data_IF_177833618594
#
_entry.id   IF_177833618594
#
_cell.length_a   1.000
_cell.length_b   1.000
_cell.length_c   1.000
_cell.angle_alpha   90.00
_cell.angle_beta   90.00
_cell.angle_gamma   90.00
#
_symmetry.space_group_name_H-M   'P 1'
#
loop_
_entity.id
_entity.type
_entity.pdbx_description
1 polymer ?
#
# COMPACT_ATOMS: atom_id res chain seq x y z
N UNK A 1 -17.50 13.40 14.08
CA UNK A 1 -17.93 11.81 13.29
C UNK A 1 -16.96 10.89 13.97
N UNK A 2 -18.13 9.30 13.61
CA UNK A 2 -17.15 8.21 14.17
C UNK A 2 -16.86 6.90 12.72
N UNK A 3 -15.40 7.61 12.34
CA UNK A 3 -14.86 7.35 10.92
C UNK A 3 -14.31 5.38 11.36
N UNK A 4 -14.77 4.78 10.41
CA UNK A 4 -14.44 2.86 10.81
C UNK A 4 -12.79 3.39 9.46
N UNK A 5 -11.52 2.98 9.85
CA UNK A 5 -10.98 3.14 9.43
C UNK A 5 -10.74 1.17 9.04
N UNK A 6 -11.08 0.80 8.07
CA UNK A 6 -10.55 -0.19 7.74
C UNK A 6 -8.96 -0.88 7.21
N UNK A 7 -8.42 -1.62 7.56
CA UNK A 7 -7.06 -1.87 7.50
C UNK A 7 -6.86 -3.49 7.40
N UNK A 8 -5.70 -3.75 6.34
CA UNK A 8 -5.46 -4.64 5.74
C UNK A 8 -3.91 -5.26 6.33
N UNK A 9 -3.21 -5.84 6.68
CA UNK A 9 -1.89 -6.28 6.79
C UNK A 9 -0.85 -4.95 7.01
N UNK A 10 -1.43 -4.02 7.97
CA UNK A 10 -0.40 -3.08 8.16
C UNK A 10 -0.69 -2.35 9.77
N UNK A 11 -1.22 -0.96 9.84
CA UNK A 11 -1.37 -0.41 10.75
C UNK A 11 -2.80 -1.11 11.86
N UNK A 12 -2.66 -1.66 13.26
CA UNK A 12 -1.45 -1.35 13.87
C UNK A 12 -0.23 -2.02 14.03
N UNK A 13 -0.31 -3.11 13.41
CA UNK A 13 0.59 -4.29 13.85
C UNK A 13 2.32 -4.26 13.01
N UNK A 14 2.36 -3.42 12.19
CA UNK A 14 3.59 -3.24 10.75
C UNK A 14 3.64 -2.05 10.75
N UNK A 15 4.78 -1.64 11.05
CA UNK A 15 5.84 -0.05 10.68
C UNK A 15 5.69 -0.22 9.62
N UNK A 16 5.43 0.71 8.71
CA UNK A 16 5.81 1.15 7.30
C UNK A 16 5.34 2.28 6.97
N UNK A 17 5.29 2.80 5.37
CA UNK A 17 4.45 4.20 4.76
C UNK A 17 3.36 3.92 5.27
N UNK A 18 2.48 3.17 4.99
CA UNK A 18 0.91 3.41 5.12
C UNK A 18 0.45 3.58 6.80
N UNK A 19 1.01 2.38 7.03
CA UNK A 19 0.65 2.78 8.55
C UNK A 19 0.88 3.65 9.33
N UNK A 20 2.26 4.40 9.07
CA UNK A 20 2.75 5.79 9.54
C UNK A 20 1.87 6.77 9.11
N UNK A 21 1.35 6.79 7.85
CA UNK A 21 0.25 7.55 7.26
C UNK A 21 -0.89 7.61 8.12
N UNK A 22 -1.43 6.46 8.35
CA UNK A 22 -2.84 5.96 9.03
C UNK A 22 -2.42 6.66 10.39
N UNK A 23 -1.77 6.52 11.19
CA UNK A 23 -1.57 6.75 12.23
C UNK A 23 -1.04 8.29 12.71
N UNK A 24 -0.77 8.96 11.31
CA UNK A 24 -0.60 10.87 11.40
C UNK A 24 -1.95 11.18 11.20
N UNK A 25 -2.95 10.51 10.17
CA UNK A 25 -4.08 10.98 9.49
C UNK A 25 -5.15 10.94 11.24
N UNK A 26 -5.11 10.07 12.08
CA UNK A 26 -5.69 9.51 13.29
C UNK A 26 -5.66 10.41 14.00
N UNK A 27 -3.75 10.86 13.96
CA UNK A 27 -3.63 12.11 14.93
C UNK A 27 -4.36 13.36 14.62
N UNK A 28 -4.00 13.63 12.81
CA UNK A 28 -4.40 15.01 12.56
C UNK A 28 -6.06 15.23 12.94
N UNK A 29 -6.52 14.26 13.44
CA UNK A 29 -8.32 14.57 13.66
C UNK A 29 -8.70 14.47 15.12
N UNK A 30 -8.51 15.07 15.76
CA UNK A 30 -8.39 14.89 17.46
C UNK A 30 -10.18 15.20 17.78
N UNK A 31 -10.77 15.18 16.71
CA UNK A 31 -12.39 16.08 17.21
C UNK A 31 -13.21 14.95 16.28
N UNK A 32 -12.57 14.21 15.56
CA UNK A 32 -13.37 12.59 15.36
C UNK A 32 -12.99 11.28 16.28
N UNK A 33 -13.90 10.45 16.38
CA UNK A 33 -14.07 9.48 16.99
C UNK A 33 -13.56 8.27 15.85
N UNK A 34 -12.43 7.46 15.87
CA UNK A 34 -11.75 6.29 15.22
C UNK A 34 -12.12 5.03 15.68
N UNK A 35 -12.67 4.18 14.91
CA UNK A 35 -12.61 2.93 15.10
C UNK A 35 -12.17 1.97 13.95
N UNK A 36 -10.88 1.33 14.20
CA UNK A 36 -9.99 0.55 13.66
C UNK A 36 -10.46 -0.68 13.93
N UNK A 37 -10.70 -1.21 12.07
CA UNK A 37 -11.15 -2.80 12.04
C UNK A 37 -10.39 -3.23 11.17
N UNK A 38 -9.39 -4.48 11.74
CA UNK A 38 -8.11 -4.61 11.00
C UNK A 38 -8.26 -6.13 10.90
N UNK A 39 -7.83 -6.16 9.80
CA UNK A 39 -7.70 -7.67 9.32
C UNK A 39 -6.25 -8.57 9.34
N UNK A 40 -5.99 -8.92 9.91
CA UNK A 40 -4.43 -9.98 10.21
C UNK A 40 -4.26 -11.41 9.58
N UNK A 41 -3.31 -11.32 9.30
CA UNK A 41 -3.43 -13.67 8.76
C UNK A 41 -3.76 -14.34 10.13
N UNK A 42 -2.89 -14.23 11.32
CA UNK A 42 -3.05 -14.78 12.27
C UNK A 42 -3.26 -14.34 13.70
N UNK A 43 -4.12 -15.18 14.15
CA UNK A 43 -4.69 -14.26 15.42
C UNK A 43 -3.56 -14.92 16.78
N UNK A 44 -2.72 -15.38 16.35
CA UNK A 44 -1.78 -15.24 17.52
C UNK A 44 -0.95 -13.73 17.55
N UNK A 45 -1.34 -12.80 16.63
CA UNK A 45 -0.66 -11.34 16.88
C UNK A 45 -2.00 -10.46 17.39
N UNK A 46 -3.10 -10.99 17.85
CA UNK A 46 -3.91 -10.40 18.66
C UNK A 46 -3.49 -9.26 19.54
N UNK A 47 -3.57 -8.11 19.14
CA UNK A 47 -3.04 -7.01 20.80
C UNK A 47 -1.95 -6.64 20.43
N UNK A 48 -0.89 -7.32 19.72
CA UNK A 48 0.65 -7.16 19.68
C UNK A 48 0.65 -5.48 18.65
N UNK A 49 0.05 -4.61 19.10
CA UNK A 49 0.63 -3.44 18.30
C UNK A 49 2.17 -2.65 18.31
N UNK A 50 2.09 -2.22 17.34
CA UNK A 50 3.95 -1.96 17.31
C UNK A 50 4.07 -0.06 17.56
N UNK A 51 2.59 0.33 17.42
CA UNK A 51 2.28 1.33 17.40
C UNK A 51 1.67 1.88 18.76
N UNK A 52 1.82 3.14 19.73
CA UNK A 52 0.40 3.80 20.89
C UNK A 52 -0.16 4.20 20.06
N UNK A 53 -1.53 3.61 20.34
CA UNK A 53 -2.95 4.44 19.67
C UNK A 53 -3.62 5.47 20.12
N UNK A 54 -3.23 6.76 19.26
CA UNK A 54 -4.05 7.71 19.80
C UNK A 54 -5.17 7.87 20.62
N UNK A 55 -5.20 8.55 21.66
CA UNK A 55 -6.24 8.68 22.58
C UNK A 55 -8.15 9.00 21.72
N UNK A 56 -8.19 9.45 20.66
CA UNK A 56 -9.13 9.23 19.62
C UNK A 56 -9.46 8.25 18.94
N UNK A 57 -8.53 7.10 19.50
CA UNK A 57 -9.29 5.75 18.23
C UNK A 57 -10.00 5.20 19.97
N UNK A 58 -11.58 5.26 19.78
CA UNK A 58 -11.83 4.66 20.63
C UNK A 58 -12.51 2.89 20.84
N UNK A 59 -12.11 2.27 19.72
CA UNK A 59 -12.61 0.83 19.43
C UNK A 59 -11.53 0.19 18.23
N UNK A 60 -11.39 -1.09 18.90
CA UNK A 60 -10.52 -1.97 18.00
C UNK A 60 -11.32 -2.97 17.58
N UNK A 61 -11.41 -3.39 16.40
CA UNK A 61 -11.92 -4.95 15.60
C UNK A 61 -11.19 -5.72 15.02
N UNK A 62 -10.65 -6.53 15.33
CA UNK A 62 -9.41 -7.56 15.21
C UNK A 62 -9.86 -8.72 14.01
N UNK A 63 -10.30 -9.18 13.33
CA UNK A 63 -10.27 -9.92 12.40
C UNK A 63 -9.51 -10.96 11.65
N UNK A 64 -8.78 -12.26 12.06
CA UNK A 64 -7.25 -12.74 11.43
C UNK A 64 -8.15 -13.73 10.72
N UNK A 65 -7.53 -13.80 9.13
CA UNK A 65 -7.98 -14.59 8.78
C UNK A 65 -7.81 -16.48 8.68
N UNK A 66 -6.75 -16.63 9.74
CA UNK A 66 -6.88 -18.08 9.66
C UNK A 66 -7.70 -18.51 10.84
N UNK A 67 -8.49 -17.75 11.55
CA UNK A 67 -9.62 -18.16 12.43
C UNK A 67 -10.95 -18.75 11.30
N UNK A 68 -10.69 -18.58 10.04
CA UNK A 68 -11.74 -18.77 8.96
C UNK A 68 -11.90 -20.38 8.93
N UNK A 69 -10.87 -21.19 9.11
CA UNK A 69 -10.29 -22.28 9.38
C UNK A 69 -11.18 -23.62 10.77
N UNK A 70 -11.37 -22.01 12.02
CA UNK A 70 -12.25 -22.92 12.93
C UNK A 70 -13.31 -22.93 12.94
N UNK A 71 -14.04 -22.87 12.00
CA UNK A 71 -15.65 -22.35 11.73
C UNK A 71 -16.35 -24.16 11.82
N UNK A 72 -17.10 -24.21 12.23
CA UNK A 72 -17.85 -25.67 12.38
C UNK A 72 -18.59 -25.62 10.88
N UNK A 73 -18.93 -26.52 10.76
CA UNK A 73 -19.95 -27.19 9.33
C UNK A 73 -21.47 -26.69 9.65
N UNK A 74 -22.43 -25.67 9.06
CA UNK A 74 -23.52 -25.62 9.42
C UNK A 74 -23.87 -26.53 8.99
N UNK A 75 -25.28 -27.57 9.72
CA UNK A 75 -25.19 -28.75 9.27
C UNK A 75 -26.66 -28.61 8.93
N UNK A 76 -27.16 -27.75 8.32
CA UNK A 76 -28.45 -26.89 7.60
C UNK A 76 -28.65 -27.36 5.96
N UNK A 77 -28.54 -27.68 5.14
CA UNK A 77 -28.76 -27.58 3.67
C UNK A 77 -29.23 -26.62 2.97
N UNK A 78 -27.72 -25.09 2.49
CA UNK A 78 -28.79 -24.62 2.36
C UNK A 78 -29.39 -24.61 1.06
N UNK A 79 -30.24 -23.69 1.14
CA UNK A 79 -31.26 -23.55 -0.25
C UNK A 79 -31.21 -21.89 -0.69
N UNK A 80 -30.60 -21.83 -2.04
CA UNK A 80 -30.18 -20.44 -2.58
C UNK A 80 -31.73 -20.39 -3.48
N UNK A 81 -32.28 -18.84 -3.02
CA UNK A 81 -32.77 -18.03 -4.35
C UNK A 81 -32.21 -18.67 -5.78
N UNK A 82 -32.99 -18.33 -6.71
CA UNK A 82 -32.19 -18.45 -7.98
C UNK A 82 -31.16 -16.71 -8.19
N UNK A 83 -31.76 -15.89 -7.39
CA UNK A 83 -30.78 -14.90 -7.65
C UNK A 83 -29.76 -14.73 -6.60
N UNK A 84 -30.12 -15.44 -5.23
CA UNK A 84 -28.57 -15.55 -4.43
C UNK A 84 -27.88 -16.74 -5.16
N UNK A 85 -28.04 -17.64 -6.34
CA UNK A 85 -27.42 -18.23 -6.94
C UNK A 85 -26.58 -17.86 -8.19
N UNK A 86 -27.35 -16.77 -8.55
CA UNK A 86 -26.92 -15.86 -9.81
C UNK A 86 -25.27 -15.34 -8.94
N UNK A 87 -25.74 -14.47 -8.33
CA UNK A 87 -24.69 -13.64 -7.47
C UNK A 87 -23.79 -14.79 -6.83
N UNK A 88 -23.90 -15.84 -6.17
CA UNK A 88 -22.81 -17.00 -6.07
C UNK A 88 -21.79 -17.58 -6.97
N UNK A 89 -22.46 -17.72 -8.04
CA UNK A 89 -22.06 -18.11 -9.38
C UNK A 89 -21.00 -16.95 -9.90
N UNK A 90 -21.25 -15.75 -10.13
CA UNK A 90 -20.62 -14.77 -10.37
C UNK A 90 -19.31 -14.34 -9.68
N UNK A 91 -19.23 -14.55 -7.94
CA UNK A 91 -18.91 -14.53 -7.03
C UNK A 91 -17.39 -15.79 -7.29
N UNK A 92 -17.93 -17.13 -7.81
CA UNK A 92 -16.89 -17.96 -7.80
C UNK A 92 -16.13 -17.85 -9.24
N UNK A 93 -16.89 -17.37 -10.53
CA UNK A 93 -16.63 -17.34 -11.54
C UNK A 93 -14.92 -16.26 -11.65
N UNK A 94 -15.75 -15.04 -10.70
CA UNK A 94 -14.72 -13.94 -10.62
C UNK A 94 -15.21 -13.12 -11.30
N UNK A 95 -16.10 -12.93 -11.57
CA UNK A 95 -17.08 -11.91 -12.76
C UNK A 95 -17.57 -10.50 -12.15
N UNK A 96 -18.63 -10.57 -11.95
CA UNK A 96 -19.36 -9.12 -11.36
C UNK A 96 -20.54 -9.81 -10.37
N UNK A 97 -20.31 -10.25 -9.35
CA UNK A 97 -21.50 -10.43 -8.09
C UNK A 97 -22.21 -9.46 -7.83
N UNK A 98 -23.66 -9.64 -7.33
CA UNK A 98 -24.53 -8.21 -6.59
C UNK A 98 -23.96 -8.98 -5.25
N UNK A 99 -22.86 -7.31 -5.28
CA UNK A 99 -22.50 -7.73 -3.67
C UNK A 99 -23.46 -7.68 -2.33
N UNK A 100 -24.33 -6.65 -2.56
CA UNK A 100 -25.41 -6.88 -1.69
C UNK A 100 -26.45 -8.10 -1.15
N UNK A 101 -26.82 -8.56 -2.51
CA UNK A 101 -26.91 -10.02 -2.36
C UNK A 101 -25.78 -10.73 -1.86
N UNK A 102 -24.97 -10.96 -1.80
CA UNK A 102 -24.00 -11.95 -1.34
C UNK A 102 -23.53 -11.73 0.07
N UNK A 103 -23.80 -9.92 0.59
CA UNK A 103 -23.93 -9.86 1.77
C UNK A 103 -25.10 -10.34 2.49
N UNK A 104 -26.01 -9.65 2.05
CA UNK A 104 -26.95 -11.01 2.48
C UNK A 104 -27.70 -11.99 3.03
N UNK A 105 -27.23 -13.11 1.55
CA UNK A 105 -26.43 -14.45 1.75
C UNK A 105 -25.84 -15.13 2.89
N UNK A 106 -24.94 -14.48 2.98
CA UNK A 106 -23.64 -14.62 4.04
C UNK A 106 -23.92 -14.71 5.68
N UNK A 107 -24.75 -13.53 5.50
CA UNK A 107 -25.64 -13.18 6.71
C UNK A 107 -27.13 -13.78 7.50
N UNK A 108 -27.28 -14.55 6.68
CA UNK A 108 -28.23 -15.73 6.91
C UNK A 108 -28.03 -16.43 8.25
N UNK A 109 -29.04 -16.60 8.66
CA UNK A 109 -29.20 -17.53 10.24
C UNK A 109 -28.77 -18.59 9.91
N UNK A 110 -27.34 -19.07 10.46
CA UNK A 110 -27.27 -20.63 10.28
C UNK A 110 -26.08 -20.63 9.11
N UNK A 111 -25.88 -19.70 8.19
CA UNK A 111 -25.08 -19.49 7.20
C UNK A 111 -23.49 -19.76 7.70
N UNK A 112 -22.44 -20.40 7.02
CA UNK A 112 -21.14 -20.28 7.25
C UNK A 112 -20.13 -20.19 6.47
N UNK A 113 -18.83 -20.25 6.29
CA UNK A 113 -18.16 -20.08 4.57
C UNK A 113 -17.70 -21.75 4.39
N UNK A 114 -17.79 -22.20 5.46
CA UNK A 114 -17.29 -23.39 5.42
C UNK A 114 -18.77 -24.61 4.81
N UNK A 115 -20.05 -23.80 5.59
CA UNK A 115 -21.39 -24.68 5.18
C UNK A 115 -21.39 -24.45 3.57
N UNK A 116 -21.21 -22.99 3.06
CA UNK A 116 -21.20 -23.05 1.89
C UNK A 116 -20.68 -23.72 0.64
N UNK A 117 -19.11 -23.66 0.89
CA UNK A 117 -17.99 -24.59 0.47
C UNK A 117 -18.22 -25.97 0.34
N UNK A 118 -18.75 -26.62 1.44
CA UNK A 118 -19.23 -27.98 1.46
C UNK A 118 -20.84 -28.31 1.03
N UNK A 119 -21.60 -27.22 0.12
CA UNK A 119 -23.11 -27.39 -0.29
C UNK A 119 -22.84 -28.25 -1.57
N UNK A 120 -24.26 -28.56 -2.06
CA UNK A 120 -24.12 -29.08 -3.61
C UNK A 120 -23.81 -27.75 -4.40
N UNK A 121 -24.78 -26.99 -4.14
CA UNK A 121 -24.46 -25.51 -4.98
C UNK A 121 -23.04 -24.88 -5.80
N UNK A 122 -22.03 -25.49 -4.44
CA UNK A 122 -20.97 -24.96 -4.53
C UNK A 122 -20.11 -25.95 -5.10
N UNK A 123 -20.51 -27.63 -5.13
CA UNK A 123 -20.10 -28.10 -5.97
C UNK A 123 -20.25 -28.62 -7.27
N UNK A 124 -21.78 -28.02 -7.88
CA UNK A 124 -22.10 -27.58 -8.84
C UNK A 124 -21.48 -26.46 -9.58
N UNK A 125 -21.59 -25.09 -9.18
CA UNK A 125 -20.45 -24.40 -9.73
C UNK A 125 -18.99 -24.81 -9.67
N UNK A 126 -18.52 -25.22 -8.95
CA UNK A 126 -17.05 -25.55 -9.40
C UNK A 126 -16.78 -26.80 -10.34
N UNK A 127 -18.10 -27.57 -10.48
CA UNK A 127 -18.14 -28.38 -11.57
C UNK A 127 -18.12 -27.81 -12.69
N UNK A 128 -19.35 -26.91 -13.16
CA UNK A 128 -18.98 -25.70 -14.35
C UNK A 128 -17.85 -25.32 -15.00
N UNK A 129 -17.37 -24.74 -13.39
CA UNK A 129 -15.76 -23.90 -14.00
C UNK A 129 -14.91 -24.99 -14.57
N UNK A 130 -14.86 -26.51 -13.83
CA UNK A 130 -13.70 -27.53 -14.38
C UNK A 130 -13.71 -27.74 -15.65
N UNK A 131 -15.62 -27.64 -15.79
CA UNK A 131 -16.00 -28.62 -17.63
C UNK A 131 -15.72 -26.96 -18.17
N UNK A 132 -15.92 -25.98 -18.13
CA UNK A 132 -15.56 -24.76 -19.05
C UNK A 132 -14.55 -24.17 -19.22
N UNK A 133 -13.73 -24.44 -18.16
CA UNK A 133 -12.49 -22.98 -18.33
C UNK A 133 -11.24 -23.97 -17.74
N UNK A 134 -11.41 -24.96 -17.49
CA UNK A 134 -10.43 -25.59 -16.88
C UNK A 134 -10.63 -27.34 -16.66
N UNK A 135 -10.69 -27.70 -18.27
CA UNK A 135 -11.34 -29.16 -18.44
C UNK A 135 -9.81 -30.18 -18.42
N UNK A 136 -8.69 -29.73 -18.30
CA UNK A 136 -7.55 -30.56 -17.53
C UNK A 136 -6.63 -30.70 -16.73
N UNK A 137 -7.40 -29.87 -15.77
CA UNK A 137 -7.19 -29.71 -14.49
C UNK A 137 -7.54 -31.00 -13.27
N UNK A 138 -6.86 -31.26 -12.25
CA UNK A 138 -7.49 -31.87 -11.26
C UNK A 138 -8.63 -31.27 -10.78
N UNK A 139 -9.71 -31.97 -10.25
CA UNK A 139 -10.74 -31.22 -9.93
C UNK A 139 -10.76 -30.98 -8.03
N UNK A 140 -9.16 -31.94 -7.61
CA UNK A 140 -8.54 -31.49 -6.23
C UNK A 140 -7.99 -30.27 -6.18
N UNK A 141 -7.30 -29.93 -7.27
CA UNK A 141 -6.09 -28.68 -7.35
C UNK A 141 -6.98 -27.12 -7.22
N UNK A 142 -8.69 -27.57 -8.62
CA UNK A 142 -9.50 -26.43 -8.33
C UNK A 142 -10.30 -26.33 -7.11
N UNK A 143 -10.81 -27.08 -6.32
CA UNK A 143 -11.23 -26.95 -5.26
C UNK A 143 -10.70 -26.44 -4.10
N UNK A 144 -8.75 -27.21 -4.16
CA UNK A 144 -8.40 -26.13 -2.87
C UNK A 144 -8.11 -24.59 -3.53
N UNK A 145 -7.62 -24.34 -4.91
CA UNK A 145 -7.57 -23.07 -5.23
C UNK A 145 -9.11 -21.89 -5.42
N UNK A 146 -9.92 -22.79 -5.30
CA UNK A 146 -11.20 -21.92 -5.28
C UNK A 146 -11.40 -21.82 -3.53
N UNK A 147 -10.77 -22.69 -2.66
CA UNK A 147 -11.21 -22.39 -1.15
C UNK A 147 -10.13 -21.58 -0.82
N UNK A 148 -9.24 -21.48 -0.97
CA UNK A 148 -8.31 -20.56 -0.56
C UNK A 148 -8.41 -19.51 -1.39
N UNK A 149 -9.15 -19.18 -1.74
CA UNK A 149 -9.74 -17.57 -2.90
C UNK A 149 -10.77 -17.25 -2.14
N UNK A 150 -12.04 -18.13 -1.77
CA UNK A 150 -13.47 -17.64 -1.39
C UNK A 150 -13.55 -17.49 -0.23
N UNK A 151 -12.61 -18.47 0.84
CA UNK A 151 -13.01 -18.87 2.57
C UNK A 151 -12.73 -17.54 2.91
N UNK A 152 -11.66 -16.80 2.66
CA UNK A 152 -11.26 -15.51 3.30
C UNK A 152 -12.24 -14.56 3.28
N UNK A 153 -12.88 -14.09 1.98
CA UNK A 153 -14.05 -12.84 1.71
C UNK A 153 -15.34 -13.61 2.32
N UNK A 154 -15.64 -14.96 2.12
CA UNK A 154 -17.23 -15.41 2.83
C UNK A 154 -16.67 -15.29 4.27
N UNK A 155 -15.47 -15.14 4.84
CA UNK A 155 -15.32 -15.20 6.57
C UNK A 155 -15.37 -13.79 6.62
N UNK A 156 -15.26 -12.79 6.67
CA UNK A 156 -15.07 -11.48 6.37
C UNK A 156 -16.77 -10.98 6.05
N UNK A 157 -17.40 -11.24 5.27
CA UNK A 157 -18.76 -11.26 4.95
C UNK A 157 -19.51 -11.85 5.79
N UNK A 158 -19.01 -12.78 6.60
CA UNK A 158 -20.00 -12.72 7.80
C UNK A 158 -19.54 -12.37 9.27
N UNK A 159 -18.80 -11.35 9.30
CA UNK A 159 -18.02 -10.27 10.71
C UNK A 159 -19.26 -9.63 11.20
N UNK A 160 -18.67 -9.47 12.24
CA UNK A 160 -19.66 -8.15 13.44
C UNK A 160 -19.49 -6.78 12.49
N UNK A 161 -20.04 -6.08 12.29
CA UNK A 161 -19.93 -4.82 11.59
C UNK A 161 -20.16 -3.23 13.16
N UNK A 162 -18.88 -3.21 12.91
CA UNK A 162 -18.69 -1.79 13.99
C UNK A 162 -19.33 -0.69 13.76
N UNK A 163 -20.28 0.32 14.28
CA UNK A 163 -21.02 1.00 14.23
C UNK A 163 -20.19 2.24 13.76
N UNK A 164 -20.16 2.75 12.50
CA UNK A 164 -19.36 4.29 12.36
C UNK A 164 -20.34 4.98 10.89
N UNK A 165 -20.06 6.48 11.12
CA UNK A 165 -20.39 7.72 9.91
C UNK A 165 -20.10 7.25 8.68
N UNK A 166 -19.04 7.10 8.51
CA UNK A 166 -17.99 6.47 7.36
C UNK A 166 -17.14 5.13 7.48
N UNK A 167 -17.65 4.44 6.81
CA UNK A 167 -16.21 3.51 6.50
C UNK A 167 -14.76 3.55 5.77
N UNK A 168 -13.65 3.86 6.13
CA UNK A 168 -12.38 4.29 5.26
C UNK A 168 -11.76 3.04 4.95
N UNK A 169 -11.60 2.75 3.64
CA UNK A 169 -10.49 1.46 3.50
C UNK A 169 -8.95 2.26 2.79
N UNK A 170 -8.04 1.61 2.85
CA UNK A 170 -7.07 2.08 2.73
C UNK A 170 -6.40 0.97 1.48
N UNK A 171 -7.10 0.00 1.32
CA UNK A 171 -6.68 -0.70 0.31
C UNK A 171 -8.42 -1.55 -0.73
N UNK A 172 -8.19 -1.69 -2.17
CA UNK A 172 -9.00 -1.99 -2.81
C UNK A 172 -9.11 -3.38 -2.55
N UNK A 173 -8.76 -4.31 -1.79
CA UNK A 173 -8.66 -5.73 -1.27
C UNK A 173 -10.35 -6.09 -0.40
N UNK A 174 -9.04 -6.78 0.28
CA UNK A 174 -9.85 -7.74 1.58
C UNK A 174 -10.43 -6.40 2.22
N UNK A 175 -9.51 -5.35 3.16
CA UNK A 175 -10.49 -4.27 3.98
C UNK A 175 -11.31 -3.56 2.40
N UNK A 176 -11.14 -3.08 1.61
CA UNK A 176 -12.38 -2.59 0.98
C UNK A 176 -13.65 -3.45 0.83
N UNK A 177 -13.24 -4.92 0.75
CA UNK A 177 -15.07 -5.66 1.02
C UNK A 177 -15.44 -5.66 1.70
N UNK A 178 -14.64 -5.34 3.27
CA UNK A 178 -15.28 -5.58 4.66
C UNK A 178 -15.97 -3.79 4.98
N UNK A 179 -14.82 -2.73 3.81
CA UNK A 179 -15.43 -1.21 4.47
C UNK A 179 -16.85 -1.61 3.30
N UNK A 180 -17.30 -2.22 2.53
CA UNK A 180 -18.82 -2.30 1.85
C UNK A 180 -19.16 -2.97 2.44
N UNK A 181 -19.22 -4.20 2.95
CA UNK A 181 -20.17 -5.15 4.11
C UNK A 181 -20.60 -3.73 5.15
N UNK A 182 -19.57 -2.87 5.45
CA UNK A 182 -19.71 -2.19 6.95
C UNK A 182 -20.74 -0.73 6.11
N UNK A 183 -20.30 -0.40 4.55
CA UNK A 183 -21.47 0.91 4.38
C UNK A 183 -23.03 0.00 4.35
N UNK A 184 -22.80 -1.10 3.47
CA UNK A 184 -24.30 -1.73 3.39
C UNK A 184 -24.98 -1.58 4.39
N UNK A 185 -24.66 -2.78 5.56
CA UNK A 185 -25.22 -2.98 6.91
C UNK A 185 -25.79 -1.62 7.77
N UNK A 186 -24.82 -0.73 7.41
CA UNK A 186 -25.05 0.68 8.49
C UNK A 186 -25.81 1.53 7.87
N UNK A 187 -25.88 1.55 6.30
CA UNK A 187 -26.12 2.28 5.33
C UNK A 187 -25.63 3.66 5.18
N UNK A 188 -23.95 3.47 5.32
CA UNK A 188 -23.07 4.68 5.43
C UNK A 188 -21.91 4.75 4.48
N UNK A 189 -21.60 5.76 3.74
CA UNK A 189 -20.70 5.88 2.95
C UNK A 189 -19.11 4.95 2.75
N UNK A 190 -18.83 4.56 2.08
CA UNK A 190 -17.68 4.27 1.93
C UNK A 190 -16.74 4.92 1.10
N UNK A 191 -15.62 5.16 1.85
CA UNK A 191 -14.44 5.80 1.21
C UNK A 191 -13.39 4.86 0.97
N UNK A 192 -12.48 5.25 -0.15
CA UNK A 192 -11.25 4.63 -0.34
C UNK A 192 -10.16 5.30 -0.50
N UNK A 193 -9.00 5.31 -0.23
CA UNK A 193 -7.54 5.95 -0.07
C UNK A 193 -6.56 4.81 -0.51
N UNK A 194 -6.37 4.75 -1.70
CA UNK A 194 -5.46 3.54 -2.57
C UNK A 194 -4.01 4.16 -2.46
N UNK A 195 -3.03 3.45 -1.65
CA UNK A 195 -1.30 4.41 -1.61
C UNK A 195 -0.55 3.52 -2.49
N UNK A 196 -1.30 2.33 -3.13
CA UNK A 196 -0.83 1.72 -4.46
C UNK A 196 -1.63 0.98 -5.34
N UNK A 197 -1.79 0.55 -6.02
CA UNK A 197 -2.96 0.18 -7.28
C UNK A 197 -3.28 -1.43 -6.88
N UNK A 198 -3.82 -2.04 -5.66
CA UNK A 198 -4.17 -3.10 -5.21
C UNK A 198 -3.77 -4.23 -6.13
N UNK A 199 -4.91 -4.66 -7.01
CA UNK A 199 -4.92 -5.26 -8.03
C UNK A 199 -3.88 -5.81 -8.70
N UNK A 200 -2.82 -4.61 -9.74
CA UNK A 200 -2.07 -4.69 -10.31
C UNK A 200 -0.53 -5.04 -8.83
N UNK A 201 -0.66 -4.88 -7.63
CA UNK A 201 -0.06 -5.46 -6.76
C UNK A 201 -0.03 -6.87 -6.73
N UNK A 202 -1.19 -7.13 -6.65
CA UNK A 202 -1.71 -8.75 -6.45
C UNK A 202 -1.17 -9.55 -7.66
N UNK A 203 -1.18 -8.91 -8.75
CA UNK A 203 -1.18 -9.46 -9.76
C UNK A 203 0.18 -9.91 -10.50
N UNK A 204 1.12 -9.15 -9.68
CA UNK A 204 2.67 -9.01 -10.04
C UNK A 204 2.75 -10.03 -8.97
N UNK A 205 2.78 -10.24 -7.78
CA UNK A 205 2.80 -11.38 -6.31
C UNK A 205 2.33 -12.15 -6.96
N UNK A 206 1.61 -12.68 -7.92
CA UNK A 206 0.76 -13.98 -8.09
C UNK A 206 1.49 -14.34 -9.45
N UNK A 207 1.75 -13.73 -10.40
CA UNK A 207 2.83 -13.50 -11.34
C UNK A 207 4.00 -14.57 -11.02
N UNK A 208 4.75 -14.14 -9.72
CA UNK A 208 5.58 -14.50 -9.54
C UNK A 208 5.75 -15.62 -8.26
N UNK A 209 4.59 -15.76 -7.70
CA UNK A 209 4.06 -16.58 -6.93
C UNK A 209 4.65 -18.32 -7.30
N UNK A 210 5.43 -19.46 -6.67
CA UNK A 210 5.85 -20.08 -7.14
C UNK A 210 4.75 -21.30 -6.20
N UNK A 211 4.05 -20.89 -4.75
CA UNK A 211 2.66 -21.61 -4.28
C UNK A 211 1.58 -21.93 -5.42
N UNK A 212 1.31 -20.60 -6.20
CA UNK A 212 -0.19 -20.93 -6.86
C UNK A 212 0.26 -21.72 -8.42
N UNK A 213 -0.58 -22.51 -8.24
CA UNK A 213 -0.48 -23.49 -9.79
C UNK A 213 -0.19 -22.20 -10.98
N UNK A 214 0.57 -22.60 -12.47
CA UNK A 214 0.58 -21.82 -13.41
C UNK A 214 -0.69 -21.81 -14.24
N UNK A 215 -1.97 -22.77 -14.03
CA UNK A 215 -3.16 -22.87 -14.54
C UNK A 215 -3.92 -21.82 -14.25
N UNK A 216 -3.74 -21.48 -12.37
CA UNK A 216 -4.26 -21.20 -11.79
C UNK A 216 -4.02 -19.53 -11.37
N UNK A 217 -3.31 -19.25 -12.03
CA UNK A 217 -2.66 -17.92 -11.87
C UNK A 217 -3.62 -16.92 -12.36
N UNK A 218 -3.97 -16.86 -13.63
CA UNK A 218 -5.37 -16.11 -14.20
C UNK A 218 -6.45 -15.99 -13.52
N UNK A 219 -6.89 -16.96 -12.60
CA UNK A 219 -7.91 -17.15 -12.04
C UNK A 219 -8.10 -16.27 -10.37
N UNK A 220 -6.43 -16.37 -10.00
CA UNK A 220 -6.35 -15.13 -8.94
C UNK A 220 -6.39 -13.71 -9.09
N UNK A 221 -6.02 -13.99 -10.22
CA UNK A 221 -5.56 -11.84 -11.10
C UNK A 221 -6.98 -11.87 -11.19
N UNK A 222 -7.93 -12.56 -11.71
CA UNK A 222 -9.23 -12.05 -11.75
C UNK A 222 -10.07 -11.70 -10.68
N UNK A 223 -9.69 -12.88 -9.47
CA UNK A 223 -10.45 -12.77 -8.40
C UNK A 223 -10.29 -11.12 -7.80
N UNK A 224 -8.65 -11.19 -7.58
CA UNK A 224 -8.13 -9.75 -7.03
C UNK A 224 -9.07 -8.83 -7.88
N UNK A 225 -8.79 -8.59 -9.05
CA UNK A 225 -9.61 -7.28 -10.00
C UNK A 225 -11.10 -7.09 -9.75
N UNK A 226 -11.73 -8.46 -9.30
CA UNK A 226 -13.47 -8.32 -9.23
C UNK A 226 -13.19 -7.65 -7.50
N UNK A 227 -12.62 -7.80 -6.86
CA UNK A 227 -12.78 -7.19 -5.69
C UNK A 227 -12.28 -5.76 -5.31
N UNK A 228 -11.58 -5.31 -6.14
CA UNK A 228 -11.28 -3.92 -6.36
C UNK A 228 -12.59 -3.29 -7.25
N UNK A 229 -12.85 -4.06 -8.08
CA UNK A 229 -14.08 -3.36 -9.31
C UNK A 229 -15.35 -3.37 -7.89
N UNK A 230 -15.30 -4.32 -6.93
CA UNK A 230 -16.64 -4.39 -5.95
C UNK A 230 -16.48 -2.91 -5.26
N UNK A 231 -15.19 -2.60 -4.75
CA UNK A 231 -15.02 -1.32 -4.10
C UNK A 231 -15.31 -0.21 -4.69
N UNK A 232 -14.50 -0.20 -5.88
CA UNK A 232 -14.96 1.36 -6.91
C UNK A 232 -16.22 1.17 -7.13
N UNK A 233 -17.28 0.29 -7.20
CA UNK A 233 -18.26 0.18 -7.24
C UNK A 233 -19.01 1.38 -6.33
N UNK A 234 -18.80 0.45 -5.38
CA UNK A 234 -19.40 1.56 -3.94
C UNK A 234 -19.03 2.41 -3.16
N UNK A 235 -17.81 2.34 -3.30
CA UNK A 235 -17.07 3.76 -3.11
C UNK A 235 -17.94 5.21 -3.42
N UNK A 236 -18.23 5.67 -2.19
CA UNK A 236 -18.50 7.17 -2.80
C UNK A 236 -17.85 8.18 -3.43
N UNK A 237 -16.04 8.14 -2.52
CA UNK A 237 -15.01 8.73 -3.02
C UNK A 237 -14.00 7.63 -3.23
N UNK A 238 -13.23 7.77 -4.16
CA UNK A 238 -11.66 7.06 -4.20
C UNK A 238 -10.94 8.14 -4.21
N UNK A 239 -9.60 8.00 -3.51
CA UNK A 239 -8.59 8.91 -3.29
C UNK A 239 -7.08 8.16 -3.98
N UNK A 240 -6.38 8.47 -4.72
CA UNK A 240 -4.93 8.31 -5.38
C UNK A 240 -4.19 9.56 -4.85
N UNK A 241 -2.43 9.14 -5.10
CA UNK A 241 -1.76 9.96 -4.62
C UNK A 241 -1.13 10.71 -5.65
N UNK A 242 -1.55 10.37 -6.72
CA UNK A 242 -1.00 10.89 -8.13
C UNK A 242 -1.19 10.74 -9.13
N UNK A 243 -1.58 11.77 -10.05
CA UNK A 243 -2.11 11.36 -11.40
C UNK A 243 -2.01 10.15 -12.58
N UNK A 244 -1.36 9.63 -12.53
CA UNK A 244 -1.42 7.66 -12.90
C UNK A 244 -1.61 7.20 -12.06
N UNK A 245 -1.71 7.41 -11.11
CA UNK A 245 -2.65 5.99 -10.41
C UNK A 245 -4.26 6.34 -10.71
N UNK A 246 -4.25 7.41 -10.18
CA UNK A 246 -5.77 7.78 -10.94
C UNK A 246 -6.02 7.55 -12.20
N UNK A 247 -5.49 7.36 -12.99
CA UNK A 247 -5.59 7.56 -14.69
C UNK A 247 -5.87 5.20 -14.44
N UNK A 248 -5.01 4.50 -13.95
CA UNK A 248 -5.09 3.55 -13.89
C UNK A 248 -6.38 2.79 -12.91
N UNK A 249 -6.64 3.52 -12.15
CA UNK A 249 -8.20 3.05 -11.22
C UNK A 249 -9.46 3.36 -12.04
N UNK A 250 -9.37 4.47 -12.99
CA UNK A 250 -10.32 4.78 -14.17
C UNK A 250 -10.03 3.40 -15.27
N UNK A 251 -9.08 3.41 -15.52
CA UNK A 251 -8.69 2.34 -16.25
C UNK A 251 -9.26 0.67 -15.75
N UNK A 252 -9.28 0.64 -14.11
CA UNK A 252 -9.95 -0.64 -13.77
C UNK A 252 -10.99 -0.72 -13.66
N UNK A 253 -11.99 0.49 -13.92
CA UNK A 253 -13.34 0.27 -13.83
C UNK A 253 -13.50 1.94 -13.05
N UNK A 254 -12.62 2.29 -12.04
CA UNK A 254 -13.65 3.52 -11.22
C UNK A 254 -14.17 4.56 -11.77
N UNK A 255 -15.16 4.79 -11.75
CA UNK A 255 -16.09 6.32 -12.17
C UNK A 255 -14.93 7.75 -11.96
N UNK A 256 -14.43 8.16 -13.20
CA UNK A 256 -13.59 9.37 -13.30
C UNK A 256 -14.56 10.65 -12.37
N UNK A 257 -15.94 10.42 -11.78
CA UNK A 257 -16.31 11.53 -10.91
C UNK A 257 -16.17 11.21 -9.16
N UNK A 258 -15.67 9.89 -9.46
CA UNK A 258 -15.68 9.76 -8.04
C UNK A 258 -13.72 9.42 -7.61
N UNK A 259 -13.02 9.87 -8.45
CA UNK A 259 -11.42 9.67 -8.16
C UNK A 259 -11.20 10.86 -7.97
N UNK A 260 -10.53 11.16 -7.00
CA UNK A 260 -9.66 12.37 -6.45
C UNK A 260 -8.30 12.06 -6.26
N UNK A 261 -7.51 13.45 -6.78
CA UNK A 261 -6.09 13.18 -6.43
C UNK A 261 -5.78 13.90 -5.05
N UNK A 262 -5.03 13.03 -4.25
CA UNK A 262 -4.54 13.49 -2.92
C UNK A 262 -3.26 12.77 -2.30
N UNK A 263 -2.13 13.55 -2.39
CA UNK A 263 -1.06 13.69 -2.28
C UNK A 263 -0.76 13.16 -0.96
N UNK A 264 0.11 12.64 -0.43
CA UNK A 264 1.06 12.45 0.60
C UNK A 264 1.47 14.02 1.04
N UNK A 265 0.99 13.40 2.65
CA UNK A 265 1.87 15.27 2.90
C UNK A 265 3.03 15.21 4.40
N UNK A 266 4.03 15.93 4.02
CA UNK A 266 5.00 16.06 4.57
C UNK A 266 5.20 17.14 5.88
N UNK A 267 5.80 16.80 6.91
CA UNK A 267 5.86 18.08 8.10
C UNK A 267 6.92 19.02 8.30
N UNK A 268 6.41 20.17 7.18
CA UNK A 268 7.77 20.65 6.61
C UNK A 268 8.38 21.78 7.82
N UNK A 269 7.61 21.83 8.71
CA UNK A 269 8.39 22.34 10.16
C UNK A 269 9.10 21.51 10.71
N UNK A 270 9.16 20.67 10.67
CA UNK A 270 9.90 19.51 11.04
C UNK A 270 11.42 19.44 10.85
N UNK A 271 10.79 18.70 9.48
CA UNK A 271 11.83 18.75 8.47
C UNK A 271 13.02 19.65 7.91
N UNK A 272 11.67 20.96 7.40
CA UNK A 272 12.55 22.20 7.18
C UNK A 272 13.72 22.89 8.15
N UNK A 273 13.67 22.66 9.76
CA UNK A 273 14.23 22.52 10.61
C UNK A 273 15.93 21.76 10.65
N UNK A 274 15.98 21.05 9.95
CA UNK A 274 16.94 20.51 9.77
C UNK A 274 18.19 21.18 9.08
N UNK A 275 19.14 21.23 9.87
CA UNK A 275 20.56 21.89 9.18
C UNK A 275 20.94 21.22 8.37
N UNK A 276 21.51 22.81 7.32
CA UNK A 276 22.27 21.64 6.23
C UNK A 276 23.45 20.68 6.89
N UNK A 277 24.37 19.48 6.06
CA UNK A 277 25.04 19.62 6.57
C UNK A 277 26.77 19.53 6.87
N UNK A 278 27.22 20.31 7.75
CA UNK A 278 28.94 20.81 8.05
C UNK A 278 29.65 20.17 7.24
N UNK A 279 30.33 21.22 6.46
CA UNK A 279 31.17 20.24 5.13
C UNK A 279 32.69 19.33 6.43
N UNK A 280 33.08 18.21 6.02
CA UNK A 280 33.55 17.59 6.86
C UNK A 280 34.72 16.91 5.76
N UNK A 281 34.48 17.35 4.44
CA UNK A 281 35.42 16.49 3.12
C UNK A 281 34.70 15.16 2.65
N UNK A 282 33.42 15.00 3.15
CA UNK A 282 32.88 14.02 2.21
C UNK A 282 31.25 13.98 1.69
N UNK A 283 31.12 13.56 0.85
CA UNK A 283 29.99 13.86 0.17
C UNK A 283 28.86 12.49 0.65
N UNK A 284 28.05 12.80 1.85
CA UNK A 284 27.18 11.31 2.05
C UNK A 284 26.05 11.48 1.43
N UNK A 285 25.51 9.98 1.39
CA UNK A 285 24.67 10.10 0.36
C UNK A 285 23.38 8.82 1.06
N UNK A 286 22.48 9.16 1.44
CA UNK A 286 21.59 8.53 2.32
C UNK A 286 20.50 7.76 1.21
N UNK A 287 20.06 6.60 1.71
CA UNK A 287 19.54 5.86 1.36
C UNK A 287 18.06 5.37 2.65
N UNK A 288 16.80 5.91 2.73
CA UNK A 288 15.94 6.01 3.55
C UNK A 288 15.35 4.88 2.97
N UNK A 289 15.21 3.80 3.61
CA UNK A 289 14.62 2.40 3.10
C UNK A 289 14.77 1.31 3.97
N UNK A 290 13.72 0.65 3.60
CA UNK A 290 13.74 -0.75 4.74
C UNK A 290 14.59 -1.81 3.93
N UNK A 291 15.54 -2.30 4.74
CA UNK A 291 16.38 -3.50 3.59
C UNK A 291 15.26 -4.49 3.35
N UNK A 292 14.82 -4.60 2.20
CA UNK A 292 14.06 -5.95 1.97
C UNK A 292 13.86 -5.44 0.06
N UNK A 293 13.96 -6.82 -0.51
CA UNK A 293 14.26 -6.88 -1.78
C UNK A 293 13.21 -5.79 -3.11
N UNK A 294 12.33 -5.33 -2.64
CA UNK A 294 11.60 -4.72 -3.29
C UNK A 294 12.37 -3.22 -3.32
N UNK A 295 13.55 -2.67 -2.43
CA UNK A 295 13.91 -1.12 -2.15
C UNK A 295 15.49 -1.13 -3.24
N UNK A 296 15.57 -2.97 -3.32
CA UNK A 296 16.94 -2.73 -4.44
C UNK A 296 18.21 -2.60 -3.95
N UNK A 297 18.95 -2.59 -2.66
CA UNK A 297 19.65 -2.15 -2.25
C UNK A 297 21.02 -2.58 -2.84
N UNK A 298 20.66 -4.35 -3.28
CA UNK A 298 21.96 -4.69 -4.01
C UNK A 298 22.47 -4.57 -4.94
N UNK A 299 21.29 -3.18 -6.33
CA UNK A 299 21.54 -2.82 -6.87
C UNK A 299 22.62 -1.31 -6.97
N UNK A 300 21.97 -0.48 -5.54
CA UNK A 300 22.77 0.60 -5.37
C UNK A 300 24.20 0.30 -4.43
N UNK A 301 24.22 -0.64 -3.98
CA UNK A 301 25.78 -1.05 -3.76
C UNK A 301 26.44 -1.54 -4.85
N UNK A 302 26.10 -1.64 -6.32
CA UNK A 302 26.78 -2.32 -7.43
C UNK A 302 27.14 -1.00 -7.91
N UNK A 303 25.68 -0.18 -7.65
CA UNK A 303 25.89 1.28 -8.88
C UNK A 303 26.96 2.29 -7.70
N UNK A 304 26.82 1.76 -6.14
CA UNK A 304 28.30 3.08 -5.51
C UNK A 304 29.56 2.52 -5.45
N UNK A 305 29.95 1.28 -5.82
CA UNK A 305 31.00 0.30 -6.19
C UNK A 305 31.50 1.68 -7.02
N UNK A 306 30.70 1.36 -8.52
CA UNK A 306 31.28 1.84 -9.57
C UNK A 306 31.61 3.54 -9.38
N UNK A 307 30.95 4.37 -8.32
CA UNK A 307 31.03 5.74 -7.71
C UNK A 307 32.45 5.73 -6.90
N UNK A 308 32.26 4.56 -6.30
CA UNK A 308 33.79 4.92 -5.70
C UNK A 308 35.29 4.85 -6.59
N UNK A 309 35.02 4.04 -7.76
CA UNK A 309 36.26 4.40 -8.57
C UNK A 309 36.60 5.47 -9.38
N UNK A 310 35.64 7.01 -9.24
CA UNK A 310 35.73 8.20 -9.19
C UNK A 310 36.03 9.46 -8.08
N UNK A 311 35.28 8.96 -7.29
CA UNK A 311 34.73 9.68 -6.09
C UNK A 311 35.18 8.87 -4.88
N UNK A 312 36.54 9.42 -4.29
CA UNK A 312 37.14 8.54 -3.61
C UNK A 312 36.23 8.80 -1.60
N UNK A 313 35.62 10.27 -2.20
CA UNK A 313 34.98 10.62 -0.57
C UNK A 313 33.83 10.90 -0.86
N UNK A 314 32.60 9.71 -1.06
CA UNK A 314 31.64 9.15 -1.27
C UNK A 314 31.79 8.44 0.05
N UNK A 315 30.29 8.61 0.72
CA UNK A 315 29.82 7.67 2.05
C UNK A 315 28.33 7.66 1.25
N UNK A 316 27.82 5.94 1.79
CA UNK A 316 27.35 5.34 1.71
C UNK A 316 25.75 5.58 2.68
N UNK A 317 24.78 5.41 3.19
CA UNK A 317 24.14 5.54 4.24
C UNK A 317 22.91 4.48 4.34
N UNK A 318 23.01 3.61 4.35
CA UNK A 318 21.55 2.75 4.49
C UNK A 318 20.80 2.74 5.83
N UNK A 319 19.57 3.40 5.27
CA UNK A 319 18.96 4.25 7.08
C UNK A 319 17.86 3.40 6.43
N UNK A 320 17.45 2.65 7.99
CA UNK A 320 16.46 2.00 7.80
C UNK A 320 16.45 0.74 8.28
N UNK A 321 15.32 -0.37 8.85
CA UNK A 321 15.06 -1.40 9.37
C UNK A 321 15.33 -2.92 8.92
N UNK A 322 15.80 -3.58 9.40
CA UNK A 322 16.29 -5.22 8.31
C UNK A 322 14.81 -5.69 8.33
N UNK A 323 14.15 -5.50 7.33
CA UNK A 323 12.59 -5.77 6.83
C UNK A 323 12.67 -7.10 6.94
N UNK A 324 13.48 -7.70 5.56
CA UNK A 324 13.97 -9.10 5.49
C UNK A 324 15.26 -9.50 5.78
N UNK A 325 15.24 -10.09 6.86
CA UNK A 325 16.74 -10.61 7.32
C UNK A 325 17.97 -11.02 6.71
N UNK A 326 16.74 -12.16 5.73
CA UNK A 326 17.76 -12.78 4.99
C UNK A 326 18.08 -12.04 3.42
N UNK A 327 17.74 -11.62 3.18
CA UNK A 327 18.03 -10.22 1.66
C UNK A 327 19.33 -9.05 2.80
N UNK A 328 19.15 -8.72 3.90
CA UNK A 328 19.91 -7.93 4.94
C UNK A 328 21.37 -8.31 4.51
N UNK A 329 20.78 -10.10 4.99
CA UNK A 329 22.52 -10.60 5.77
C UNK A 329 22.90 -10.91 3.68
N UNK A 330 22.61 -10.72 2.47
CA UNK A 330 22.81 -10.52 1.19
C UNK A 330 23.68 -9.50 0.82
N UNK A 331 22.72 -8.44 1.44
CA UNK A 331 23.72 -7.23 1.02
C UNK A 331 24.49 -7.03 2.05
N UNK A 332 24.93 -7.29 3.07
CA UNK A 332 26.16 -7.03 3.94
C UNK A 332 27.13 -7.98 3.38
N UNK A 333 26.92 -9.18 2.68
CA UNK A 333 28.17 -9.75 2.06
C UNK A 333 28.26 -9.51 1.06
N UNK A 334 27.72 -8.76 0.34
CA UNK A 334 27.63 -8.41 -1.03
C UNK A 334 28.41 -6.99 -0.60
N UNK A 335 28.42 -6.05 0.18
CA UNK A 335 29.11 -5.03 0.59
C UNK A 335 30.74 -5.10 0.76
N UNK A 336 30.25 -6.45 1.41
CA UNK A 336 32.15 -6.98 2.04
C UNK A 336 33.06 -7.84 0.55
N UNK A 337 31.74 -7.86 -0.10
CA UNK A 337 32.32 -8.71 -1.50
C UNK A 337 33.14 -7.82 -2.59
N UNK A 338 32.36 -6.44 -2.65
CA UNK A 338 32.69 -5.11 -3.17
C UNK A 338 33.65 -4.37 -2.77
N UNK A 339 34.24 -4.47 -1.65
CA UNK A 339 35.15 -4.33 -0.71
C UNK A 339 35.11 -2.56 -0.30
N UNK A 340 33.50 -2.38 -0.02
CA UNK A 340 33.14 -1.42 0.27
C UNK A 340 32.91 -1.15 1.74
N UNK A 341 34.21 0.01 2.05
CA UNK A 341 34.26 0.58 3.14
C UNK A 341 33.23 1.53 3.92
N UNK A 342 32.88 2.46 3.09
CA UNK A 342 32.31 3.88 3.62
C UNK A 342 30.75 3.26 3.06
N UNK A 343 30.40 2.10 3.47
CA UNK A 343 28.82 1.58 3.64
C UNK A 343 28.74 1.71 5.35
N UNK A 344 27.80 2.52 5.08
CA UNK A 344 26.90 2.46 7.04
C UNK A 344 25.58 2.30 6.73
N UNK A 345 25.60 0.81 7.38
CA UNK A 345 24.16 0.63 7.69
C UNK A 345 23.74 0.86 9.14
N UNK A 346 23.08 1.61 9.26
CA UNK A 346 22.54 2.00 10.19
C UNK A 346 21.91 1.77 11.79
N UNK A 347 20.74 1.22 10.59
CA UNK A 347 19.38 0.95 11.50
C UNK A 347 17.94 1.47 11.55
N UNK A 348 17.36 1.41 12.25
CA UNK A 348 16.26 2.29 12.54
C UNK A 348 16.88 3.56 13.37
N UNK A 349 16.57 4.82 12.81
CA UNK A 349 17.24 6.26 13.36
C UNK A 349 16.30 7.07 13.40
N UNK A 350 15.81 8.29 13.93
CA UNK A 350 15.32 9.67 13.55
C UNK A 350 15.76 10.23 11.92
N UNK A 351 14.65 9.56 11.49
CA UNK A 351 15.32 10.27 9.70
C UNK A 351 15.49 11.79 10.28
N UNK A 352 14.86 12.48 10.89
CA UNK A 352 15.04 14.38 10.67
C UNK A 352 16.52 14.51 11.83
N UNK A 353 16.53 13.70 12.37
CA UNK A 353 17.87 14.38 12.90
C UNK A 353 19.16 13.66 11.79
N UNK A 354 19.04 12.71 11.60
CA UNK A 354 19.83 11.91 10.37
C UNK A 354 20.15 13.00 9.11
N UNK A 355 19.23 13.31 8.41
CA UNK A 355 19.23 13.80 7.64
C UNK A 355 20.43 15.77 7.54
N UNK A 356 20.75 15.78 8.69
CA UNK A 356 21.75 16.79 8.72
C UNK A 356 23.09 16.59 8.61
N UNK A 357 23.15 14.98 8.40
CA UNK A 357 24.74 14.47 8.13
C UNK A 357 24.78 14.31 6.63
N UNK A 358 23.59 14.10 6.08
CA UNK A 358 23.51 13.78 4.54
C UNK A 358 23.44 15.09 3.56
N UNK A 359 23.91 14.46 2.45
CA UNK A 359 24.16 15.68 1.64
C UNK A 359 23.45 15.48 0.55
N UNK A 360 22.63 14.22 0.11
CA UNK A 360 21.45 13.97 -1.03
C UNK A 360 21.22 12.55 -0.54
N UNK A 361 20.22 12.11 -1.31
CA UNK A 361 19.24 11.20 -1.02
C UNK A 361 18.88 10.14 -2.45
N UNK A 362 18.99 9.29 -1.89
CA UNK A 362 19.13 8.05 -3.16
C UNK A 362 17.81 7.34 -2.67
N UNK A 363 16.57 7.31 -4.01
CA UNK A 363 15.58 5.73 -3.94
C UNK A 363 15.50 4.61 -4.73
N UNK A 364 16.12 3.41 -4.47
CA UNK A 364 16.81 2.57 -5.83
C UNK A 364 14.94 1.39 -5.98
N UNK A 365 14.22 1.59 -5.09
CA UNK A 365 12.84 0.77 -5.25
C UNK A 365 12.23 0.75 -6.67
N UNK A 366 12.25 -0.77 -6.84
CA UNK A 366 11.48 -1.26 -8.25
C UNK A 366 10.02 -0.76 -8.04
N UNK A 367 9.19 -0.39 -7.02
CA UNK A 367 8.03 -0.17 -7.23
C UNK A 367 7.75 0.69 -5.76
N UNK A 368 7.10 1.64 -6.01
CA UNK A 368 6.14 2.68 -5.42
C UNK A 368 5.05 3.56 -6.01
N UNK A 369 4.45 4.17 -4.48
CA UNK A 369 3.31 4.76 -4.77
C UNK A 369 4.10 6.60 -4.44
N UNK A 370 3.84 6.90 -3.43
CA UNK A 370 4.68 8.12 -3.00
C UNK A 370 5.03 8.36 -1.99
N UNK A 371 6.75 8.07 -2.43
CA UNK A 371 7.68 7.93 -1.58
C UNK A 371 7.43 9.16 0.18
N UNK A 372 7.47 9.13 1.06
CA UNK A 372 7.04 9.33 2.08
C UNK A 372 8.81 10.03 2.48
N UNK A 373 9.97 9.36 2.08
CA UNK A 373 11.53 9.48 2.70
C UNK A 373 11.64 10.26 1.55
N UNK A 374 11.39 10.86 0.16
CA UNK A 374 11.47 11.73 -0.63
C UNK A 374 10.82 12.73 -0.36
N UNK A 375 9.86 13.48 -0.20
CA UNK A 375 9.21 14.47 0.81
C UNK A 375 9.39 14.87 1.94
N UNK A 376 10.34 13.85 2.73
CA UNK A 376 11.14 14.13 3.69
C UNK A 376 12.03 14.70 3.95
N UNK A 377 13.07 13.99 2.71
CA UNK A 377 13.76 14.69 2.00
C UNK A 377 13.97 16.22 1.20
N UNK A 378 12.95 16.34 0.73
CA UNK A 378 12.67 17.49 -0.02
C UNK A 378 12.20 18.58 1.08
N UNK A 379 11.61 18.40 1.80
CA UNK A 379 11.17 19.35 3.36
C UNK A 379 12.86 19.64 3.74
N UNK A 380 13.44 18.57 3.95
CA UNK A 380 14.59 19.05 4.78
C UNK A 380 15.74 20.24 3.45
N UNK A 381 15.59 19.95 2.11
CA UNK A 381 16.07 20.69 1.41
C UNK A 381 17.38 19.79 0.58
N UNK A 382 17.43 18.60 0.54
CA UNK A 382 17.84 17.46 0.16
C UNK A 382 17.77 16.96 -1.53
N UNK A 383 18.53 17.35 -2.43
CA UNK A 383 18.17 16.43 -3.75
C UNK A 383 17.94 15.08 -3.80
N UNK A 384 17.60 14.60 -4.80
CA UNK A 384 17.28 13.22 -4.47
C UNK A 384 17.75 12.19 -6.14
N UNK A 385 18.64 11.19 -5.66
CA UNK A 385 18.38 10.43 -7.25
C UNK A 385 17.62 9.20 -7.01
N UNK A 386 16.16 9.68 -7.87
CA UNK A 386 15.19 8.31 -7.66
C UNK A 386 14.80 6.71 -9.07
N UNK A 387 15.04 6.28 -8.83
CA UNK A 387 14.15 5.18 -9.85
C UNK A 387 13.31 5.94 -10.55
N UNK A 388 12.70 5.32 -11.79
CA UNK A 388 11.07 6.09 -12.51
C UNK A 388 10.15 5.14 -11.74
N UNK A 389 9.52 5.02 -10.88
CA UNK A 389 8.61 4.70 -10.19
C UNK A 389 7.09 5.04 -9.60
N UNK A 390 6.16 4.50 -9.63
CA UNK A 390 5.34 5.86 -8.77
C UNK A 390 5.18 6.80 -9.59
N UNK A 391 5.29 8.33 -8.40
CA UNK A 391 5.17 9.49 -8.80
C UNK A 391 6.56 10.14 -9.08
N UNK A 392 7.83 8.70 -8.38
CA UNK A 392 9.11 9.32 -8.22
C UNK A 392 9.52 10.88 -9.73
N UNK A 393 9.20 10.52 -10.95
CA UNK A 393 8.97 11.27 -11.93
C UNK A 393 8.73 12.61 -11.73
N UNK A 394 6.99 12.39 -11.07
CA UNK A 394 6.54 13.81 -11.24
C UNK A 394 7.55 14.48 -9.98
N UNK A 395 7.59 13.77 -8.62
CA UNK A 395 8.31 14.72 -7.69
C UNK A 395 9.39 15.34 -8.03
N UNK A 396 10.44 14.72 -8.73
CA UNK A 396 11.62 15.61 -9.43
C UNK A 396 11.68 16.56 -10.53
N UNK A 397 10.62 16.52 -11.05
CA UNK A 397 10.60 17.47 -12.39
C UNK A 397 9.18 18.50 -11.90
N UNK A 398 8.39 17.93 -11.30
CA UNK A 398 6.85 18.53 -11.14
C UNK A 398 5.71 18.02 -11.53
N UNK A 399 4.87 18.13 -11.21
CA UNK A 399 3.74 18.13 -11.95
C UNK A 399 2.66 18.97 -12.83
N UNK A 400 1.44 18.46 -13.10
CA UNK A 400 0.72 19.81 -13.59
C UNK A 400 0.68 21.06 -13.03
N UNK A 401 1.10 22.26 -13.23
CA UNK A 401 0.85 23.44 -12.55
C UNK A 401 2.55 23.60 -11.87
N UNK A 402 3.38 22.61 -11.47
CA UNK A 402 4.81 22.98 -11.20
C UNK A 402 5.86 23.50 -12.05
N UNK A 403 6.30 24.66 -12.11
CA UNK A 403 7.51 25.44 -12.98
C UNK A 403 8.73 26.02 -11.98
N UNK A 404 8.83 25.29 -10.89
CA UNK A 404 9.87 25.46 -10.09
C UNK A 404 11.73 24.36 -10.44
N UNK A 405 11.27 23.60 -11.26
CA UNK A 405 12.23 23.10 -12.36
C UNK A 405 12.75 21.84 -11.57
N UNK A 406 13.93 20.77 -11.94
CA UNK A 406 14.20 19.67 -11.34
C UNK A 406 14.71 19.50 -9.99
N UNK A 407 14.33 18.60 -9.09
CA UNK A 407 14.87 18.45 -7.83
C UNK A 407 15.82 17.38 -7.71
N UNK A 408 16.44 16.63 -8.50
CA UNK A 408 17.00 15.85 -8.54
C UNK A 408 16.69 14.90 -9.74
N UNK A 409 17.96 13.68 -9.90
CA UNK A 409 17.91 12.89 -11.19
C UNK A 409 16.77 11.50 -10.88
N UNK A 410 16.63 10.97 -12.29
CA UNK A 410 15.99 10.18 -12.41
C UNK A 410 16.20 8.94 -13.26
N UNK A 411 16.58 7.89 -13.13
CA UNK A 411 16.87 6.33 -13.46
C UNK A 411 16.31 5.52 -13.68
N UNK A 412 16.15 4.71 -14.87
CA UNK A 412 15.31 3.34 -14.51
C UNK A 412 15.42 2.41 -13.87
N UNK A 413 14.70 2.03 -13.21
CA UNK A 413 15.07 0.85 -12.24
C UNK A 413 16.05 -0.58 -12.81
N UNK A 414 16.49 -0.56 -11.41
CA UNK A 414 17.78 -1.73 -11.58
C UNK A 414 19.17 -1.44 -12.54
N UNK A 415 18.76 -0.10 -13.38
CA UNK A 415 20.13 -0.04 -13.64
C UNK A 415 21.09 0.68 -13.22
N UNK A 416 22.13 0.03 -12.59
CA UNK A 416 22.88 0.45 -12.19
C UNK A 416 23.43 1.26 -12.67
N UNK A 417 24.33 1.27 -14.13
CA UNK A 417 25.31 2.26 -14.70
C UNK A 417 24.63 3.64 -14.90
N UNK A 418 23.20 3.40 -15.13
CA UNK A 418 22.45 4.78 -14.97
C UNK A 418 22.45 5.28 -13.71
N UNK A 419 22.42 4.79 -12.43
CA UNK A 419 22.61 5.19 -11.20
C UNK A 419 23.46 5.16 -11.05
N UNK A 420 24.58 5.29 -11.43
CA UNK A 420 25.86 5.19 -10.67
C UNK A 420 26.33 6.29 -11.17
N UNK A 421 26.39 6.98 -12.74
CA UNK A 421 26.60 8.22 -13.47
C UNK A 421 25.29 9.15 -12.80
N UNK A 422 24.19 9.04 -12.31
CA UNK A 422 23.49 9.98 -11.56
C UNK A 422 24.03 10.44 -10.15
N UNK A 423 24.51 9.08 -9.42
CA UNK A 423 24.93 9.35 -7.87
C UNK A 423 26.60 10.13 -8.77
N UNK A 424 27.44 10.11 -9.14
CA UNK A 424 28.89 10.87 -9.49
C UNK A 424 28.60 12.19 -9.83
N UNK A 425 27.42 12.40 -10.76
CA UNK A 425 26.62 13.99 -10.60
C UNK A 425 26.91 14.55 -10.10
N UNK A 426 25.40 14.07 -8.97
CA UNK A 426 25.28 14.63 -7.57
C UNK A 426 26.21 14.84 -6.63
N UNK A 427 27.69 13.86 -6.79
CA UNK A 427 28.53 13.87 -5.93
C UNK A 427 29.33 15.24 -6.26
N UNK A 428 29.51 15.43 -7.42
CA UNK A 428 30.75 16.31 -8.35
C UNK A 428 30.44 17.87 -8.37
N UNK A 429 29.14 18.16 -8.28
CA UNK A 429 28.75 20.06 -8.19
C UNK A 429 27.81 20.43 -6.93
N UNK A 430 28.38 20.46 -5.86
CA UNK A 430 27.81 21.29 -4.71
C UNK A 430 27.01 22.48 -4.83
N UNK A 431 27.36 23.06 -6.01
CA UNK A 431 26.17 24.21 -6.45
C UNK A 431 25.18 23.76 -7.31
N UNK A 432 25.35 23.23 -7.99
CA UNK A 432 23.91 22.14 -8.48
C UNK A 432 23.09 21.08 -7.82
N UNK A 433 23.73 20.81 -6.72
CA UNK A 433 23.00 19.60 -5.70
C UNK A 433 22.41 20.68 -4.86
N UNK A 434 23.18 22.04 -4.51
CA UNK A 434 21.97 22.53 -3.62
C UNK A 434 20.86 23.34 -4.39
N UNK A 435 21.04 23.89 -5.48
CA UNK A 435 20.15 24.40 -6.00
C UNK A 435 18.86 23.35 -6.39
N UNK A 436 19.00 21.96 -6.88
CA UNK A 436 18.47 21.29 -6.81
C UNK A 436 17.55 21.08 -5.54
N UNK A 437 18.24 21.15 -4.12
CA UNK A 437 17.63 20.89 -2.86
C UNK A 437 16.76 22.01 -2.64
N UNK A 438 17.09 23.03 -2.80
CA UNK A 438 16.23 24.18 -2.56
C UNK A 438 14.75 24.44 -3.22
N UNK A 439 14.76 23.48 -4.88
CA UNK A 439 13.69 23.23 -5.68
C UNK A 439 12.83 22.08 -4.97
N UNK A 440 13.35 21.58 -4.75
CA UNK A 440 12.75 20.33 -3.71
C UNK A 440 11.88 20.82 -2.28
N UNK A 441 12.80 21.64 -1.64
CA UNK A 441 12.15 22.10 -0.33
C UNK A 441 10.59 22.79 -1.02
N UNK A 442 11.18 24.14 -1.94
CA UNK A 442 10.22 24.81 -2.63
C UNK A 442 8.97 23.93 -2.34
N UNK A 443 9.17 22.96 -3.43
CA UNK A 443 8.22 21.91 -4.08
C UNK A 443 7.63 20.96 -2.64
N UNK A 444 8.14 20.91 -1.60
CA UNK A 444 7.75 20.25 -0.50
C UNK A 444 6.72 21.37 0.01
N UNK A 445 7.00 22.71 0.19
CA UNK A 445 6.74 23.80 0.76
C UNK A 445 4.93 24.20 0.48
N UNK A 446 5.09 23.85 -1.52
CA UNK A 446 4.02 24.26 -1.94
C UNK A 446 3.09 23.39 -2.18
N UNK A 447 3.48 22.33 -2.45
CA UNK A 447 2.30 20.93 -2.74
C UNK A 447 2.05 19.83 -1.64
N UNK A 448 3.06 19.71 -0.74
CA UNK A 448 3.44 18.39 -0.01
C UNK A 448 3.05 18.96 1.44
N UNK A 449 2.34 19.82 2.09
CA UNK A 449 2.27 20.17 3.24
C UNK A 449 1.21 19.28 3.83
N UNK A 450 1.85 18.75 5.18
CA UNK A 450 0.72 17.87 6.18
C UNK A 450 -0.50 18.64 5.86
N UNK A 451 -0.79 19.72 6.48
CA UNK A 451 -2.22 20.58 6.74
C UNK A 451 -2.91 20.34 5.11
N UNK A 452 -2.15 20.65 4.11
CA UNK A 452 -2.94 20.39 2.61
C UNK A 452 -3.80 19.10 2.63
N UNK A 453 -2.87 18.00 3.48
CA UNK A 453 -3.68 16.42 3.17
C UNK A 453 -4.79 16.84 3.99
N UNK A 454 -4.64 17.04 5.23
CA UNK A 454 -5.43 17.22 6.56
C UNK A 454 -6.91 18.00 5.87
N UNK A 455 -6.68 18.91 5.31
CA UNK A 455 -7.22 19.94 4.80
C UNK A 455 -8.51 19.20 3.88
N UNK A 456 -7.68 18.47 2.73
CA UNK A 456 -8.44 18.00 1.77
C UNK A 456 -9.12 16.84 2.11
N UNK A 457 -8.40 16.06 3.25
CA UNK A 457 -9.40 14.94 4.25
C UNK A 457 -10.41 15.23 4.93
N UNK A 458 -10.23 16.57 5.65
CA UNK A 458 -11.04 17.52 5.99
C UNK A 458 -12.88 17.21 5.24
N UNK A 459 -12.35 17.83 4.46
CA UNK A 459 -13.76 18.27 3.13
C UNK A 459 -14.11 17.16 2.66
N UNK A 460 -13.48 16.15 1.94
CA UNK A 460 -13.91 14.64 1.22
C UNK A 460 -14.73 13.81 2.80
N UNK A 461 -14.45 13.98 3.95
CA UNK A 461 -15.46 13.34 4.76
C UNK A 461 -16.70 13.96 5.23
N UNK A 462 -16.55 15.55 5.06
CA UNK A 462 -17.91 16.02 5.15
C UNK A 462 -18.82 15.94 3.57
N UNK A 463 -18.10 16.18 2.55
CA UNK A 463 -18.70 15.81 0.97
C UNK A 463 -19.22 14.42 1.09
N UNK A 464 -18.42 13.39 1.65
CA UNK A 464 -19.45 12.28 1.95
C UNK A 464 -20.09 11.67 2.96
N UNK A 465 -20.31 12.29 3.76
CA UNK A 465 -21.37 12.47 4.57
C UNK A 465 -22.84 13.12 4.22
N UNK A 466 -22.46 14.44 3.79
CA UNK A 466 -23.49 15.09 3.57
C UNK A 466 -24.26 14.84 2.03
N UNK A 467 -23.58 14.23 1.14
CA UNK A 467 -23.88 13.89 -0.15
C UNK A 467 -24.65 12.51 0.08
N UNK A 468 -24.70 11.54 1.01
CA UNK A 468 -25.19 10.65 1.19
C UNK A 468 -26.62 10.75 2.12
N UNK A 469 -26.21 11.31 2.85
CA UNK A 469 -27.98 12.03 3.74
C UNK A 469 -29.15 13.16 2.65
N UNK A 470 -28.27 13.66 1.73
CA UNK A 470 -28.86 14.01 0.73
C UNK A 470 -30.04 13.15 0.34
#
# INVERSE_FOLDING_TARGET
MRICIVLEGCYPYVTGGVSSWTHSLIRSFPQHEFVLWCIGADSADRGKYVYELPDNVVEVHEVFLNDALKGVPGHKRARFTPEQKQALSDFVHCTSPDWGVLFETMRQKGMTPIGFLMSETFLDLMTDICRQDYPYTAFSDMFHTLRSMLLPVLFLMCQQVPKADVYHTIAAGYSGVLACLGGYVNNAPVMLSEHGIYSREREEEIIRATWVLPAFKRLWVRFFFMLSRAVYGQASVVTSLFGNARKAQIELGCDPSKCRITPNGVNVEKFGAVPPKEPDGWVDIGAIVRIAPIEDVKTLLYAFAEVKHYVDNARLHVIGPEDDKEYAQECYELARQLDLHDVLFTGRVDTAQYLSKIDFTVLTSISEGQPLSVLESFAAGRPCVLTDVGCCRELLDGGEGDDLGCAGFCVEPMNRMALASALERMCADDGERRAMGEIGRKRACTYYRQEQMVTTYTDLYQEVVSSWQA
#
